data_IF_159548700741
#
_entry.id   IF_159548700741
#
_cell.length_a   1.000
_cell.length_b   1.000
_cell.length_c   1.000
_cell.angle_alpha   90.00
_cell.angle_beta   90.00
_cell.angle_gamma   90.00
#
_symmetry.space_group_name_H-M   'P 1'
#
loop_
_entity.id
_entity.type
_entity.pdbx_description
1 polymer ?
#
# COMPACT_ATOMS: atom_id res chain seq x y z
N UNK A 1 25.81 6.45 1.65
CA UNK A 1 26.68 6.84 3.04
C UNK A 1 27.22 5.74 4.30
N UNK A 2 25.82 4.83 4.27
CA UNK A 2 26.10 3.48 5.06
C UNK A 2 27.10 2.80 4.89
N UNK A 3 27.38 2.28 3.35
CA UNK A 3 28.63 1.53 2.71
C UNK A 3 29.76 1.56 3.38
N UNK A 4 30.74 2.56 2.97
CA UNK A 4 31.53 3.13 3.40
C UNK A 4 31.89 3.63 5.02
N UNK A 5 31.15 3.82 5.73
CA UNK A 5 30.81 3.96 7.20
C UNK A 5 30.91 2.69 8.07
N UNK A 6 30.03 1.79 7.35
CA UNK A 6 30.12 0.48 8.48
C UNK A 6 30.78 -0.42 7.91
N UNK A 7 31.13 -0.58 6.95
CA UNK A 7 32.28 -1.41 5.97
C UNK A 7 31.66 -2.92 5.54
N UNK A 8 30.01 -2.09 5.71
CA UNK A 8 29.21 -3.53 4.70
C UNK A 8 29.19 -3.42 2.80
N UNK A 9 28.61 -4.35 2.79
CA UNK A 9 28.84 -4.30 1.00
C UNK A 9 27.22 -4.49 0.73
N UNK A 10 26.42 -3.70 -0.35
CA UNK A 10 25.37 -3.49 -0.60
C UNK A 10 25.04 -4.17 -1.91
N UNK A 11 24.04 -5.04 -2.25
CA UNK A 11 23.87 -5.40 -3.85
C UNK A 11 22.43 -4.70 -3.46
N UNK A 12 22.17 -4.96 -4.60
CA UNK A 12 20.34 -4.66 -4.75
C UNK A 12 19.88 -5.28 -6.12
N UNK A 13 18.74 -5.91 -6.28
CA UNK A 13 18.09 -6.14 -7.30
C UNK A 13 17.01 -5.65 -7.48
N UNK A 14 15.97 -4.95 -8.84
CA UNK A 14 14.75 -4.75 -8.63
C UNK A 14 13.81 -5.72 -9.15
N UNK A 15 12.95 -5.72 -9.06
CA UNK A 15 11.92 -6.94 -9.76
C UNK A 15 10.81 -6.13 -10.70
N UNK A 16 10.82 -6.18 -11.38
CA UNK A 16 9.68 -6.00 -12.42
C UNK A 16 8.24 -6.76 -13.05
N UNK A 17 8.83 -8.17 -12.63
CA UNK A 17 7.38 -8.87 -12.81
C UNK A 17 7.71 -9.82 -11.30
N UNK A 18 6.78 -10.36 -11.12
CA UNK A 18 6.21 -11.62 -9.94
C UNK A 18 7.26 -12.73 -10.23
N UNK A 19 7.65 -12.60 -12.04
CA UNK A 19 8.69 -13.93 -12.26
C UNK A 19 10.21 -13.64 -11.95
N UNK A 20 10.50 -12.16 -11.72
CA UNK A 20 11.92 -12.00 -11.03
C UNK A 20 12.04 -11.87 -9.92
N UNK A 21 10.86 -12.46 -8.74
CA UNK A 21 10.57 -12.31 -7.47
C UNK A 21 11.72 -13.21 -6.96
N UNK A 22 11.33 -14.71 -7.27
CA UNK A 22 12.67 -16.12 -6.98
C UNK A 22 13.79 -15.57 -7.01
N UNK A 23 14.03 -15.20 -8.61
CA UNK A 23 15.71 -15.35 -8.99
C UNK A 23 16.39 -14.50 -8.47
N UNK A 24 15.90 -13.49 -8.37
CA UNK A 24 16.41 -11.92 -7.32
C UNK A 24 17.07 -12.47 -5.95
N UNK A 25 15.94 -13.09 -5.14
CA UNK A 25 16.22 -13.92 -3.89
C UNK A 25 17.07 -14.76 -4.17
N UNK A 26 17.28 -15.39 -4.83
CA UNK A 26 18.37 -16.67 -4.92
C UNK A 26 19.54 -15.84 -5.44
N UNK A 27 19.49 -15.04 -6.07
CA UNK A 27 20.83 -14.35 -6.84
C UNK A 27 21.59 -13.38 -5.51
N UNK A 28 20.66 -13.41 -4.11
CA UNK A 28 21.37 -12.68 -3.19
C UNK A 28 21.99 -13.63 -2.12
N UNK A 29 21.41 -14.81 -2.12
CA UNK A 29 21.96 -15.77 -1.86
C UNK A 29 23.42 -16.52 -2.51
N UNK A 30 23.57 -16.56 -3.47
CA UNK A 30 24.06 -16.92 -4.30
C UNK A 30 25.47 -15.96 -4.73
N UNK A 31 25.38 -14.54 -4.07
CA UNK A 31 26.27 -13.81 -4.37
C UNK A 31 27.15 -13.65 -3.02
N UNK A 32 26.62 -14.16 -1.83
CA UNK A 32 26.99 -14.86 -0.60
C UNK A 32 26.39 -13.54 0.71
N UNK A 33 25.20 -12.87 0.25
CA UNK A 33 24.21 -11.59 1.35
C UNK A 33 24.26 -12.67 2.49
N UNK A 34 24.58 -12.53 3.59
CA UNK A 34 24.54 -12.55 5.10
C UNK A 34 22.91 -12.08 5.20
N UNK A 35 22.26 -11.07 5.11
CA UNK A 35 21.09 -9.97 4.99
C UNK A 35 20.65 -9.60 3.95
N UNK A 36 19.20 -10.40 3.39
CA UNK A 36 18.69 -9.87 2.22
C UNK A 36 17.59 -9.14 2.65
N UNK A 37 17.03 -8.25 2.36
CA UNK A 37 15.99 -6.93 2.83
C UNK A 37 15.07 -7.40 1.80
N UNK A 38 13.63 -8.19 2.05
CA UNK A 38 12.89 -7.90 0.85
C UNK A 38 11.75 -6.50 1.26
N UNK A 39 11.81 -6.11 0.21
CA UNK A 39 11.26 -4.73 0.37
C UNK A 39 9.84 -4.70 -0.72
N UNK A 40 8.44 -4.92 0.37
CA UNK A 40 6.55 -4.92 -0.32
C UNK A 40 6.70 -6.43 -0.06
N UNK A 41 5.06 -6.32 0.16
CA UNK A 41 4.27 -7.51 0.47
C UNK A 41 4.53 -8.93 -0.98
N UNK A 42 4.78 -8.42 -2.04
CA UNK A 42 5.03 -9.62 -3.03
C UNK A 42 5.84 -10.47 -2.90
N UNK A 43 7.11 -9.68 -1.95
CA UNK A 43 7.99 -10.88 -1.95
C UNK A 43 7.65 -11.62 -1.13
N UNK A 44 7.05 -11.53 -0.07
CA UNK A 44 6.81 -12.80 0.77
C UNK A 44 7.38 -13.89 0.84
N UNK A 45 5.97 -14.79 -0.23
CA UNK A 45 6.45 -16.25 -0.56
C UNK A 45 8.26 -16.69 -1.22
N UNK A 46 8.74 -15.20 -1.58
CA UNK A 46 10.23 -15.53 -2.68
C UNK A 46 10.86 -15.78 -1.01
N UNK A 47 11.11 -14.68 -0.07
CA UNK A 47 11.64 -14.66 1.22
C UNK A 47 11.01 -15.74 2.61
N UNK A 48 10.14 -16.14 2.19
CA UNK A 48 10.12 -17.45 2.79
C UNK A 48 10.49 -18.20 2.32
N UNK A 49 10.35 -18.94 1.16
CA UNK A 49 10.75 -20.08 0.84
C UNK A 49 12.04 -19.75 0.83
N UNK A 50 13.02 -18.91 0.16
CA UNK A 50 14.14 -18.84 0.54
C UNK A 50 15.21 -18.82 2.36
N UNK A 51 14.06 -18.05 3.36
CA UNK A 51 14.54 -18.31 4.61
C UNK A 51 13.94 -19.52 4.81
N UNK A 52 13.59 -20.61 4.39
CA UNK A 52 13.45 -21.92 4.93
C UNK A 52 14.63 -22.43 4.29
N UNK A 53 15.05 -22.54 3.19
CA UNK A 53 16.64 -23.36 2.44
C UNK A 53 17.02 -22.84 2.97
N UNK A 54 17.56 -21.52 3.51
CA UNK A 54 19.14 -21.10 3.84
C UNK A 54 18.95 -20.40 5.24
N UNK A 55 19.15 -21.40 6.09
CA UNK A 55 19.21 -21.52 7.25
C UNK A 55 20.26 -20.11 8.33
N UNK A 56 21.59 -20.44 7.93
CA UNK A 56 22.47 -19.23 7.61
C UNK A 56 21.85 -17.76 7.12
N UNK A 57 21.29 -17.76 6.31
CA UNK A 57 21.11 -16.17 5.94
C UNK A 57 20.11 -15.34 6.31
N UNK A 58 20.48 -14.72 6.56
CA UNK A 58 18.79 -13.71 7.39
C UNK A 58 18.79 -12.68 6.29
N UNK A 59 16.70 -12.52 7.21
CA UNK A 59 15.97 -12.23 6.07
C UNK A 59 15.42 -10.91 6.87
N UNK A 60 14.83 -9.68 6.07
CA UNK A 60 13.58 -9.05 6.94
C UNK A 60 12.62 -9.13 5.60
N UNK A 61 11.50 -8.40 5.86
CA UNK A 61 10.11 -8.44 4.71
C UNK A 61 9.83 -7.34 5.13
N UNK A 62 9.56 -6.28 4.45
CA UNK A 62 8.80 -4.45 5.02
C UNK A 62 7.61 -4.91 4.21
N UNK A 63 6.58 -4.84 4.98
CA UNK A 63 5.05 -4.56 4.31
C UNK A 63 4.45 -5.61 4.75
N UNK A 64 4.88 -6.77 5.11
CA UNK A 64 4.29 -8.17 5.05
C UNK A 64 4.64 -9.16 6.45
N UNK A 65 4.01 -9.71 7.03
CA UNK A 65 4.07 -11.11 7.44
C UNK A 65 4.43 -12.30 6.86
N UNK A 66 5.17 -13.69 7.55
CA UNK A 66 5.35 -14.26 6.56
C UNK A 66 4.16 -15.43 7.11
N UNK A 67 3.24 -16.12 6.04
CA UNK A 67 1.94 -16.87 6.32
C UNK A 67 2.16 -18.02 5.58
N UNK A 68 1.85 -18.98 6.33
CA UNK A 68 1.34 -21.00 5.87
C UNK A 68 1.06 -21.37 4.71
N UNK A 69 0.24 -20.41 3.69
CA UNK A 69 -0.83 -20.90 2.45
C UNK A 69 -1.98 -20.83 3.10
N UNK A 70 -2.14 -20.85 4.56
CA UNK A 70 -3.23 -21.05 5.03
C UNK A 70 -4.01 -19.36 5.64
N UNK A 71 -3.15 -18.75 5.05
CA UNK A 71 -2.84 -17.42 5.86
C UNK A 71 -3.10 -17.56 7.31
N UNK A 72 -2.13 -18.23 8.22
CA UNK A 72 -2.12 -18.27 9.64
C UNK A 72 -0.23 -17.54 9.45
N UNK A 73 -0.05 -16.88 10.74
CA UNK A 73 0.74 -16.11 10.67
C UNK A 73 1.67 -17.20 11.12
N UNK A 74 3.09 -17.41 10.19
CA UNK A 74 4.71 -17.69 10.80
C UNK A 74 5.73 -17.44 11.19
N UNK A 75 6.15 -17.66 11.83
CA UNK A 75 7.78 -16.98 12.86
C UNK A 75 8.69 -17.95 12.21
N UNK A 76 9.43 -17.26 11.40
CA UNK A 76 10.77 -17.95 11.15
C UNK A 76 12.14 -17.36 12.07
N UNK A 77 12.74 -18.13 12.20
CA UNK A 77 14.20 -18.31 12.78
C UNK A 77 15.11 -17.31 12.58
N UNK A 78 15.46 -17.45 11.17
CA UNK A 78 15.86 -16.55 10.51
C UNK A 78 15.51 -15.29 9.60
N UNK A 79 14.07 -15.00 9.93
CA UNK A 79 13.61 -13.64 9.01
C UNK A 79 12.67 -13.30 9.72
N UNK A 80 12.52 -11.89 9.98
CA UNK A 80 11.57 -10.86 10.49
C UNK A 80 10.79 -9.99 9.66
N UNK A 81 9.31 -9.85 10.15
CA UNK A 81 8.76 -8.72 9.45
C UNK A 81 9.00 -7.77 9.87
N UNK A 82 8.69 -6.28 8.99
CA UNK A 82 8.93 -5.79 9.74
C UNK A 82 7.78 -4.45 9.16
N UNK A 83 6.72 -4.14 9.98
CA UNK A 83 5.36 -4.14 9.93
C UNK A 83 5.29 -2.69 10.34
N UNK A 84 4.22 -1.84 10.10
CA UNK A 84 3.44 -0.16 10.18
C UNK A 84 2.63 -0.15 10.96
N UNK A 85 2.71 0.70 11.48
CA UNK A 85 1.12 1.30 12.10
C UNK A 85 -0.09 1.84 11.12
N UNK A 86 -0.01 1.28 9.89
CA UNK A 86 -0.45 1.95 8.60
C UNK A 86 -1.91 2.76 9.25
N UNK A 87 -3.15 1.73 10.11
CA UNK A 87 -4.31 1.64 10.17
C UNK A 87 -4.62 3.48 11.09
N UNK A 88 -2.81 3.72 11.88
CA UNK A 88 -3.04 4.96 12.86
C UNK A 88 -2.67 5.99 11.58
N UNK A 89 -1.76 5.79 10.64
CA UNK A 89 -1.60 7.13 9.55
C UNK A 89 -3.20 7.03 8.81
N UNK A 90 -4.06 5.86 8.10
CA UNK A 90 -4.75 5.86 7.45
C UNK A 90 -6.01 6.27 8.49
N UNK A 91 -6.04 6.30 9.28
CA UNK A 91 -6.94 6.94 10.02
C UNK A 91 -7.17 8.51 10.12
N UNK A 92 -5.80 8.90 10.42
CA UNK A 92 -5.42 10.43 10.60
C UNK A 92 -5.65 10.82 9.08
N UNK A 93 -5.70 10.21 8.05
CA UNK A 93 -5.91 10.96 6.22
C UNK A 93 -7.72 10.81 6.18
N UNK A 94 -7.84 9.42 6.99
CA UNK A 94 -9.73 9.78 6.63
C UNK A 94 -10.33 10.39 7.85
N UNK A 95 -9.60 10.90 8.97
CA UNK A 95 -10.14 12.41 9.63
C UNK A 95 -10.02 13.84 8.88
N UNK A 96 -9.00 13.96 8.36
CA UNK A 96 -8.64 14.94 7.34
C UNK A 96 -9.50 15.01 6.22
N UNK A 97 -9.86 13.79 5.63
CA UNK A 97 -10.77 14.13 4.19
C UNK A 97 -12.18 14.21 4.71
N UNK A 98 -12.68 13.75 5.52
CA UNK A 98 -13.63 14.08 6.18
C UNK A 98 -13.90 15.52 6.84
N UNK A 99 -12.96 16.11 7.11
CA UNK A 99 -13.02 17.52 7.53
C UNK A 99 -12.44 18.73 6.11
N UNK A 100 -11.59 18.17 5.25
CA UNK A 100 -11.67 18.86 4.25
C UNK A 100 -13.04 18.77 2.89
N UNK A 101 -13.55 17.97 3.08
CA UNK A 101 -14.13 17.48 1.80
C UNK A 101 -15.69 18.67 1.16
N UNK A 102 -15.66 18.95 0.59
CA UNK A 102 -16.57 20.20 0.21
C UNK A 102 -18.33 19.59 0.17
N UNK A 103 -17.99 18.21 -0.78
CA UNK A 103 -19.40 17.55 -1.02
C UNK A 103 -19.66 16.81 -0.04
N UNK A 104 -19.18 16.52 0.99
CA UNK A 104 -19.29 15.58 1.96
C UNK A 104 -19.17 14.19 1.29
N UNK A 105 -18.67 13.60 0.38
CA UNK A 105 -18.23 12.59 -0.32
C UNK A 105 -16.86 12.50 0.11
N UNK A 106 -16.00 11.16 0.39
CA UNK A 106 -15.00 10.71 0.19
C UNK A 106 -14.80 9.64 -0.49
N UNK A 107 -13.73 8.97 -0.86
CA UNK A 107 -13.39 7.39 -1.56
C UNK A 107 -12.30 6.88 -1.47
N UNK A 108 -12.63 5.33 -1.28
CA UNK A 108 -11.13 4.49 -0.92
C UNK A 108 -10.92 3.50 -1.94
N UNK A 109 -10.35 2.96 -2.66
CA UNK A 109 -10.32 1.60 -3.10
C UNK A 109 -9.25 1.07 -3.02
N UNK A 110 -8.80 -0.01 -2.81
CA UNK A 110 -7.69 -1.14 -3.10
C UNK A 110 -7.59 -1.56 -4.63
N UNK A 111 -5.91 -2.31 -4.82
CA UNK A 111 -5.37 -3.36 -5.70
C UNK A 111 -6.01 -3.92 -5.26
N UNK A 112 -5.35 -5.06 -4.75
CA UNK A 112 -6.32 -6.36 -4.70
C UNK A 112 -6.62 -6.76 -3.24
N UNK A 113 -7.62 -7.31 -2.69
CA UNK A 113 -8.55 -7.27 -1.62
C UNK A 113 -7.21 -8.46 -0.45
N UNK A 114 -6.41 -7.58 -0.02
CA UNK A 114 -5.42 -8.69 0.69
C UNK A 114 -5.26 -7.63 2.16
N UNK A 115 -4.90 -8.14 3.41
CA UNK A 115 -4.56 -7.42 4.64
C UNK A 115 -3.51 -6.35 4.33
N UNK A 116 -2.45 -6.08 3.66
CA UNK A 116 -1.65 -5.09 3.49
C UNK A 116 -2.40 -4.12 2.94
N UNK A 117 -3.64 -4.09 2.35
CA UNK A 117 -4.16 -3.05 1.82
C UNK A 117 -5.53 -2.30 2.32
N UNK A 118 -6.47 -3.66 2.92
CA UNK A 118 -7.09 -3.37 3.48
C UNK A 118 -7.17 -2.90 5.00
N UNK A 119 -5.94 -3.18 5.62
CA UNK A 119 -5.76 -1.95 6.34
C UNK A 119 -5.80 -0.80 6.81
N UNK A 120 -5.34 -0.22 5.56
CA UNK A 120 -5.34 1.45 5.03
C UNK A 120 -6.66 1.73 4.90
N UNK A 121 -7.79 1.00 4.45
CA UNK A 121 -8.87 0.99 3.81
C UNK A 121 -10.15 1.19 5.40
N UNK A 122 -9.54 0.40 6.41
CA UNK A 122 -10.07 0.22 7.27
C UNK A 122 -9.78 1.59 8.44
N UNK A 123 -8.80 1.84 8.37
CA UNK A 123 -8.14 3.11 8.99
C UNK A 123 -9.13 4.33 8.48
N UNK A 124 -8.68 4.38 7.45
CA UNK A 124 -9.24 5.59 6.79
C UNK A 124 -10.92 5.47 6.51
N UNK A 125 -11.77 4.68 7.01
CA UNK A 125 -12.89 4.46 7.49
C UNK A 125 -13.33 4.74 9.18
N UNK A 126 -12.32 4.26 9.59
CA UNK A 126 -12.61 4.69 11.52
C UNK A 126 -11.99 5.82 11.68
N UNK A 127 -11.47 6.89 10.17
CA UNK A 127 -10.96 8.07 10.75
C UNK A 127 -12.27 9.01 9.94
N UNK A 128 -13.08 8.91 9.22
CA UNK A 128 -14.04 9.31 8.44
C UNK A 128 -15.38 9.35 9.48
N UNK A 129 -15.85 8.46 10.05
CA UNK A 129 -16.50 7.90 11.36
C UNK A 129 -16.46 8.66 12.07
N UNK A 130 -15.01 8.75 13.03
CA UNK A 130 -14.57 9.48 14.54
C UNK A 130 -14.92 11.37 14.08
N UNK A 131 -14.53 11.58 12.31
CA UNK A 131 -14.79 13.04 12.36
C UNK A 131 -16.35 13.14 12.56
N UNK A 132 -17.16 12.61 11.69
CA UNK A 132 -18.64 12.27 11.77
C UNK A 132 -19.15 12.19 13.65
N UNK A 133 -18.53 11.52 14.47
CA UNK A 133 -18.94 11.43 15.43
C UNK A 133 -18.52 12.61 16.49
N UNK A 134 -17.28 13.39 15.92
CA UNK A 134 -16.76 14.47 16.43
C UNK A 134 -17.76 15.85 16.31
N UNK A 135 -17.70 15.74 15.15
CA UNK A 135 -18.50 17.29 14.43
C UNK A 135 -19.61 16.96 14.20
N UNK A 136 -20.55 16.02 14.62
CA UNK A 136 -21.97 16.00 14.03
C UNK A 136 -22.30 15.96 12.83
N UNK A 137 -21.64 15.58 11.97
CA UNK A 137 -21.54 15.52 10.33
C UNK A 137 -22.01 14.33 9.50
N UNK A 138 -22.64 14.02 8.51
CA UNK A 138 -22.61 12.91 8.00
C UNK A 138 -22.34 12.86 6.27
N UNK A 139 -20.14 12.91 6.74
CA UNK A 139 -19.36 12.77 5.62
C UNK A 139 -19.75 10.99 5.21
N UNK A 140 -20.30 11.35 4.09
CA UNK A 140 -20.29 9.10 3.17
C UNK A 140 -18.72 8.82 2.76
N UNK A 141 -18.48 7.78 2.89
CA UNK A 141 -16.99 6.83 2.73
C UNK A 141 -18.05 6.10 1.00
N UNK A 142 -17.51 6.24 0.20
CA UNK A 142 -17.42 5.08 -0.98
C UNK A 142 -16.46 4.63 -1.46
N UNK A 143 -16.97 3.37 -1.70
CA UNK A 143 -15.62 2.08 -2.06
C UNK A 143 -14.74 1.25 -1.08
N UNK A 144 -15.99 1.20 0.25
CA UNK A 144 -15.32 0.78 1.12
C UNK A 144 -16.51 0.35 2.03
N UNK A 145 -16.74 -0.59 2.94
CA UNK A 145 -17.67 -1.08 3.83
C UNK A 145 -16.99 -1.56 4.83
N UNK A 146 -16.19 -1.01 6.07
CA UNK A 146 -15.55 -1.82 6.89
C UNK A 146 -16.05 -2.94 7.57
N UNK A 147 -17.47 -2.99 8.00
CA UNK A 147 -18.10 -3.75 8.59
C UNK A 147 -18.23 -5.56 7.85
N UNK A 148 -18.96 -5.01 6.47
CA UNK A 148 -19.13 -6.25 6.08
C UNK A 148 -17.66 -6.88 5.09
N UNK A 149 -16.16 -5.79 5.20
CA UNK A 149 -15.22 -6.43 4.49
C UNK A 149 -15.20 -6.44 2.73
N UNK A 150 -15.98 -5.37 2.63
CA UNK A 150 -16.40 -5.69 1.09
C UNK A 150 -16.54 -4.07 0.29
N UNK A 151 -16.03 -3.78 -1.06
CA UNK A 151 -15.52 -2.53 -1.46
C UNK A 151 -14.92 -2.37 -2.78
N UNK A 152 -14.31 -1.85 -2.91
CA UNK A 152 -13.83 -1.67 -5.09
C UNK A 152 -12.20 -1.95 -4.71
N UNK A 153 -12.10 -3.07 -5.61
CA UNK A 153 -10.87 -3.13 -6.17
C UNK A 153 -10.22 -2.94 -7.41
N UNK A 154 -9.40 -3.28 -8.11
CA UNK A 154 -8.85 -2.88 -9.40
C UNK A 154 -8.77 -4.40 -9.73
N UNK A 155 -8.23 -5.32 -8.88
CA UNK A 155 -7.93 -6.71 -9.24
C UNK A 155 -5.88 -6.48 -9.95
N UNK A 156 -5.78 -5.31 -9.84
CA UNK A 156 -4.50 -4.64 -10.53
C UNK A 156 -3.85 -3.85 -9.23
N UNK A 157 -2.30 -4.04 -9.08
CA UNK A 157 -1.24 -3.12 -9.05
C UNK A 157 -0.65 -2.18 -10.13
N UNK A 158 -0.53 -2.64 -11.33
CA UNK A 158 0.46 -2.03 -12.33
C UNK A 158 -1.07 -1.49 -13.44
N UNK A 159 -1.75 -1.66 -13.40
CA UNK A 159 -2.79 -0.72 -14.67
C UNK A 159 -3.53 0.39 -14.13
N UNK A 160 -2.44 1.15 -14.76
CA UNK A 160 -3.29 2.69 -13.66
C UNK A 160 -4.55 3.02 -14.95
N UNK A 161 -5.22 2.42 -15.84
CA UNK A 161 -5.87 2.67 -16.69
C UNK A 161 -7.09 1.69 -15.89
N UNK A 162 -7.54 1.15 -14.92
CA UNK A 162 -8.65 0.74 -13.76
C UNK A 162 -8.49 2.16 -12.83
N UNK A 163 -7.13 2.15 -12.07
CA UNK A 163 -6.92 3.42 -11.33
C UNK A 163 -7.77 4.61 -11.80
N UNK A 164 -7.79 4.88 -13.28
CA UNK A 164 -8.72 6.18 -13.79
C UNK A 164 -9.85 6.09 -13.55
N UNK A 165 -10.40 4.49 -14.64
CA UNK A 165 -11.70 4.20 -14.62
C UNK A 165 -12.38 4.44 -13.05
N UNK A 166 -12.10 3.62 -12.01
CA UNK A 166 -12.42 3.50 -10.58
C UNK A 166 -12.62 5.43 -9.90
N UNK A 167 -11.40 5.79 -10.02
CA UNK A 167 -11.66 7.36 -9.98
C UNK A 167 -12.82 8.31 -10.87
N UNK A 168 -12.82 8.33 -11.74
CA UNK A 168 -13.86 8.80 -12.14
C UNK A 168 -15.58 8.36 -11.79
N UNK A 169 -15.90 6.99 -11.65
CA UNK A 169 -16.53 6.85 -11.00
C UNK A 169 -17.36 7.22 -9.69
N UNK A 170 -16.17 7.36 -8.63
CA UNK A 170 -16.35 8.08 -7.57
C UNK A 170 -16.42 9.74 -7.82
N UNK A 171 -15.66 9.94 -8.32
CA UNK A 171 -15.89 11.71 -9.17
C UNK A 171 -17.36 11.81 -9.68
N UNK A 172 -18.33 10.93 -9.99
CA UNK A 172 -19.54 10.93 -10.73
C UNK A 172 -20.59 10.88 -9.48
N UNK A 173 -19.81 10.35 -8.78
CA UNK A 173 -21.15 10.03 -7.47
C UNK A 173 -20.99 10.99 -6.84
N UNK A 174 -19.87 12.36 -6.57
CA UNK A 174 -19.69 13.21 -5.87
C UNK A 174 -18.18 13.19 -4.92
N UNK A 175 -17.73 11.87 -4.75
CA UNK A 175 -16.58 12.40 -4.23
C UNK A 175 -15.57 13.16 -4.61
N UNK A 176 -15.11 13.79 -3.81
CA UNK A 176 -14.00 14.96 -3.89
C UNK A 176 -12.41 14.67 -3.08
N UNK A 177 -12.49 14.07 -2.73
CA UNK A 177 -11.31 13.16 -2.06
C UNK A 177 -11.19 11.98 -1.90
N UNK A 178 -10.04 11.33 -2.68
CA UNK A 178 -10.20 9.62 -3.15
C UNK A 178 -8.51 9.16 -2.31
N UNK A 179 -8.29 8.21 -1.52
CA UNK A 179 -7.51 7.45 -1.41
C UNK A 179 -7.37 5.82 -1.94
N UNK A 180 -6.21 5.93 -2.74
CA UNK A 180 -6.21 4.76 -3.69
C UNK A 180 -5.02 4.08 -2.90
N UNK A 181 -5.50 2.78 -2.51
CA UNK A 181 -4.95 1.95 -2.00
C UNK A 181 -4.23 0.64 -3.02
N UNK A 182 -2.88 0.99 -4.01
CA UNK A 182 -3.38 0.21 -5.19
C UNK A 182 -1.55 0.46 -5.95
N UNK A 183 -0.99 1.09 -5.23
CA UNK A 183 0.37 0.96 -6.18
C UNK A 183 0.36 2.25 -7.21
N UNK A 184 0.88 1.71 -8.26
CA UNK A 184 1.18 2.18 -9.45
C UNK A 184 -0.58 2.34 -10.05
N UNK A 185 -1.28 1.67 -10.12
CA UNK A 185 -3.00 1.82 -10.66
C UNK A 185 -3.47 3.50 -9.93
N UNK A 186 -3.01 3.67 -8.77
CA UNK A 186 -3.18 4.78 -7.95
C UNK A 186 -2.68 6.14 -8.89
N UNK A 187 -1.75 6.36 -10.18
CA UNK A 187 -1.36 7.50 -10.49
C UNK A 187 -2.49 7.58 -11.65
N UNK A 188 -3.24 6.63 -11.88
CA UNK A 188 -4.47 6.88 -12.39
C UNK A 188 -5.57 6.96 -12.10
N UNK A 189 -5.71 7.24 -10.81
CA UNK A 189 -6.59 7.95 -9.94
C UNK A 189 -6.28 9.48 -9.70
N UNK A 190 -4.88 9.84 -9.91
CA UNK A 190 -4.44 10.98 -9.87
C UNK A 190 -4.81 11.29 -10.89
N UNK A 191 -4.21 11.18 -12.28
CA UNK A 191 -4.52 11.62 -13.45
C UNK A 191 -6.23 12.11 -13.57
N UNK A 192 -7.21 11.33 -13.67
CA UNK A 192 -8.36 11.51 -13.55
C UNK A 192 -8.83 12.37 -12.13
N UNK A 193 -8.37 12.78 -11.23
CA UNK A 193 -8.76 13.89 -10.40
C UNK A 193 -7.78 15.14 -10.95
N UNK A 194 -6.73 15.34 -11.43
CA UNK A 194 -5.88 16.11 -12.40
C UNK A 194 -6.96 16.62 -13.26
N UNK A 195 -7.65 15.84 -14.21
CA UNK A 195 -8.13 16.26 -15.24
C UNK A 195 -9.94 16.54 -15.11
N UNK A 196 -10.36 16.16 -13.75
CA UNK A 196 -11.67 17.13 -12.60
C UNK A 196 -10.89 18.45 -12.32
N UNK A 197 -10.08 18.94 -11.91
CA UNK A 197 -9.73 19.73 -11.33
C UNK A 197 -10.11 20.70 -10.02
N UNK A 198 -11.27 19.30 -9.68
CA UNK A 198 -11.85 19.85 -8.00
C UNK A 198 -11.43 18.45 -6.85
N UNK A 199 -10.97 17.47 -7.29
CA UNK A 199 -10.68 15.82 -6.68
C UNK A 199 -9.57 16.44 -6.02
N UNK A 200 -9.42 15.81 -4.73
CA UNK A 200 -8.42 15.56 -4.13
C UNK A 200 -7.48 14.13 -4.38
N UNK A 201 -6.54 13.39 -3.89
CA UNK A 201 -5.79 12.80 -3.84
C UNK A 201 -5.15 12.53 -2.67
N UNK A 202 -5.23 11.35 -1.99
CA UNK A 202 -3.98 11.39 -0.41
C UNK A 202 -3.59 9.99 -1.17
N UNK A 203 -2.45 10.15 -1.69
CA UNK A 203 -1.05 9.30 -1.54
C UNK A 203 -0.87 8.30 -0.47
N UNK A 204 -0.40 7.33 -0.89
CA UNK A 204 -0.10 6.14 0.25
C UNK A 204 1.55 5.60 -0.16
N UNK A 205 2.01 5.39 0.94
CA UNK A 205 3.40 4.70 0.79
C UNK A 205 4.70 5.33 0.53
N UNK A 206 4.44 6.52 0.16
CA UNK A 206 5.77 7.81 -0.55
C UNK A 206 5.14 8.98 -0.22
N UNK A 207 6.04 9.72 -0.27
CA UNK A 207 5.58 11.51 -0.82
C UNK A 207 4.95 11.57 -2.16
N UNK A 208 4.01 11.43 -2.28
CA UNK A 208 3.69 11.83 -4.01
C UNK A 208 3.60 12.92 -4.36
N UNK A 209 3.80 14.26 -3.50
CA UNK A 209 3.98 15.57 -3.86
C UNK A 209 5.20 15.62 -4.17
N UNK A 210 6.62 15.25 -3.72
CA UNK A 210 7.48 15.06 -4.30
C UNK A 210 7.82 14.20 -5.54
N UNK A 211 7.57 13.03 -5.01
CA UNK A 211 7.63 11.79 -6.12
C UNK A 211 6.41 11.86 -7.44
N UNK A 212 5.79 12.67 -7.48
CA UNK A 212 4.98 12.61 -8.28
C UNK A 212 4.32 14.01 -9.08
N UNK A 213 5.44 15.15 -9.34
CA UNK A 213 5.67 16.40 -9.44
C UNK A 213 4.44 16.67 -10.24
N UNK A 214 3.63 15.52 -11.35
CA UNK A 214 3.01 16.17 -12.26
C UNK A 214 1.40 16.41 -11.78
N UNK A 215 1.35 15.93 -10.52
CA UNK A 215 0.40 15.66 -9.78
C UNK A 215 -0.05 16.10 -8.38
N UNK A 216 1.04 17.09 -7.99
CA UNK A 216 1.41 17.84 -7.20
C UNK A 216 0.99 19.67 -6.51
N UNK A 217 0.19 19.83 -7.55
CA UNK A 217 -0.29 21.27 -7.84
C UNK A 217 -1.99 21.32 -8.10
#
# INVERSE_FOLDING_TARGET
ASQSSLGIQINTAESNSDADFNPNVESMVSDGCNLIIGVGFNLEKAVHTSADENKDVHYALIDSSFNDGNNNTVTLDNARPLLFNTAEAAYLAGYVAAGMTKTGKVATFGGIQIPSVTVFMDGFADGVAAYNKAKGTNVQLLGWDKASQNGSFTQSFDDQTLGKEQAQQFISQGADIIMPVAGPVGLGAAAAAKADGNTWIIGVDSDWYEANPDYSS
#
